data_IF_014568212647
#
_entry.id   IF_014568212647
#
_cell.length_a   1.000
_cell.length_b   1.000
_cell.length_c   1.000
_cell.angle_alpha   90.00
_cell.angle_beta   90.00
_cell.angle_gamma   90.00
#
_symmetry.space_group_name_H-M   'P 1'
#
loop_
_entity.id
_entity.type
_entity.pdbx_description
1 polymer ?
#
# COMPACT_ATOMS: atom_id res chain seq x y z
N UNK A 1 -24.66 -3.08 1.53
CA UNK A 1 -23.25 -4.26 1.48
C UNK A 1 -22.44 -4.47 2.33
N UNK A 2 -22.23 -5.58 3.24
CA UNK A 2 -21.87 -5.69 4.76
C UNK A 2 -20.24 -5.90 4.33
N UNK A 3 -19.87 -4.77 4.95
CA UNK A 3 -18.23 -5.31 4.82
C UNK A 3 -17.95 -6.79 5.61
N UNK A 4 -16.76 -7.20 4.50
CA UNK A 4 -16.31 -8.47 5.73
C UNK A 4 -15.90 -8.45 6.68
N UNK A 5 -16.73 -8.91 8.15
CA UNK A 5 -16.59 -8.46 9.63
C UNK A 5 -15.27 -9.22 9.45
N UNK A 6 -13.85 -9.58 8.91
CA UNK A 6 -12.92 -10.48 9.66
C UNK A 6 -12.08 -9.86 8.66
N UNK A 7 -12.11 -8.65 8.03
CA UNK A 7 -10.86 -8.11 7.22
C UNK A 7 -9.25 -7.98 8.19
N UNK A 8 -8.18 -8.53 8.05
CA UNK A 8 -7.15 -8.06 8.71
C UNK A 8 -6.50 -7.01 8.44
N UNK A 9 -6.87 -6.24 7.44
CA UNK A 9 -6.56 -4.59 6.95
C UNK A 9 -7.53 -3.95 8.72
N UNK A 10 -8.54 -3.94 8.56
CA UNK A 10 -9.20 -3.02 9.17
C UNK A 10 -9.12 -3.52 10.47
N UNK A 11 -8.87 -4.47 11.01
CA UNK A 11 -8.30 -4.92 12.72
C UNK A 11 -6.91 -4.42 12.93
N UNK A 12 -5.83 -4.16 11.57
CA UNK A 12 -4.77 -3.69 11.80
C UNK A 12 -4.58 -1.86 12.64
N UNK A 13 -6.33 -1.29 12.11
CA UNK A 13 -6.03 0.12 12.48
C UNK A 13 -7.01 0.22 13.98
N UNK A 14 -7.38 -1.14 14.26
CA UNK A 14 -8.28 -1.11 15.74
C UNK A 14 -7.18 -0.56 17.03
N UNK A 15 -6.04 -0.80 17.12
CA UNK A 15 -5.68 -0.66 18.60
C UNK A 15 -4.60 0.42 18.62
N UNK A 16 -4.41 1.27 17.29
CA UNK A 16 -3.94 2.78 17.72
C UNK A 16 -3.25 3.08 15.60
N UNK A 17 -2.85 4.21 15.84
CA UNK A 17 -2.55 4.44 14.25
C UNK A 17 -1.67 3.60 13.90
N UNK A 18 -2.27 3.34 12.71
CA UNK A 18 -1.69 2.44 11.71
C UNK A 18 -0.32 2.87 10.83
N UNK A 19 0.72 2.11 10.98
CA UNK A 19 1.94 2.40 10.32
C UNK A 19 2.38 1.43 8.67
N UNK A 20 2.10 2.06 7.58
CA UNK A 20 1.96 1.36 6.19
C UNK A 20 3.63 1.99 5.91
N UNK A 21 4.26 0.85 5.70
CA UNK A 21 5.17 0.58 4.91
C UNK A 21 5.25 0.03 3.56
N UNK A 22 5.74 1.23 2.55
CA UNK A 22 6.03 0.71 0.90
C UNK A 22 6.98 0.14 0.78
N UNK A 23 7.10 -1.27 -0.15
CA UNK A 23 8.52 -0.99 -0.83
C UNK A 23 7.75 -1.83 -2.23
N UNK A 24 8.74 -1.86 -3.46
CA UNK A 24 8.75 -2.96 -4.35
C UNK A 24 9.19 -4.43 -4.02
N UNK A 25 8.07 -4.97 -4.46
CA UNK A 25 8.91 -6.09 -4.50
C UNK A 25 9.83 -6.92 -4.94
N UNK A 26 10.67 -7.25 -4.98
CA UNK A 26 12.30 -8.04 -5.41
C UNK A 26 13.05 -6.45 -5.43
N UNK A 27 12.93 -5.39 -4.88
CA UNK A 27 14.14 -4.10 -4.78
C UNK A 27 15.03 -4.34 -4.14
N UNK A 28 16.50 -4.82 -4.25
CA UNK A 28 17.09 -4.62 -5.22
C UNK A 28 17.29 -5.76 -6.49
N UNK A 29 17.18 -7.11 -5.49
CA UNK A 29 16.61 -8.38 -5.37
C UNK A 29 15.67 -8.98 -4.97
N UNK A 30 15.35 -10.26 -5.11
CA UNK A 30 14.59 -10.90 -4.80
C UNK A 30 14.79 -11.30 -2.92
N UNK A 31 15.87 -12.11 -3.18
CA UNK A 31 16.19 -12.35 -1.38
C UNK A 31 16.87 -11.15 -0.54
N UNK A 32 17.12 -9.71 -1.00
CA UNK A 32 17.67 -8.73 -0.23
C UNK A 32 15.97 -8.13 0.37
N UNK A 33 14.90 -7.99 -0.97
CA UNK A 33 13.71 -7.62 -0.41
C UNK A 33 12.58 -8.33 0.07
N UNK A 34 12.57 -9.75 0.37
CA UNK A 34 12.30 -10.30 1.88
C UNK A 34 13.01 -10.28 3.31
N UNK A 35 14.15 -10.04 3.00
CA UNK A 35 14.88 -9.27 4.31
C UNK A 35 14.25 -8.09 4.41
N UNK A 36 14.11 -7.09 3.85
CA UNK A 36 14.01 -5.92 3.73
C UNK A 36 12.10 -5.53 4.85
N UNK A 37 11.44 -6.68 3.76
CA UNK A 37 10.36 -6.12 4.31
C UNK A 37 10.03 -7.02 5.40
N UNK A 38 10.76 -7.78 5.95
CA UNK A 38 11.04 -9.12 7.14
C UNK A 38 11.32 -7.79 8.74
N UNK A 39 12.05 -7.38 8.11
CA UNK A 39 13.09 -5.70 8.84
C UNK A 39 11.60 -4.67 8.94
N UNK A 40 10.59 -4.33 8.09
CA UNK A 40 9.81 -3.18 8.41
C UNK A 40 8.59 -3.73 9.25
N UNK A 41 8.54 -4.91 9.28
CA UNK A 41 7.47 -5.69 10.17
C UNK A 41 8.04 -5.82 11.65
N UNK A 42 8.96 -6.26 12.13
CA UNK A 42 9.93 -6.56 12.84
C UNK A 42 10.19 -4.95 13.67
N UNK A 43 10.00 -3.66 12.60
CA UNK A 43 9.95 -2.18 12.88
C UNK A 43 8.67 -1.83 13.29
N UNK A 44 7.68 -2.39 13.43
CA UNK A 44 6.19 -2.57 13.61
C UNK A 44 5.33 -1.57 12.39
N UNK A 45 5.87 -2.40 11.67
CA UNK A 45 4.72 -1.98 10.26
C UNK A 45 3.24 -2.99 10.52
N UNK A 46 2.15 -2.17 10.84
CA UNK A 46 0.68 -2.96 10.64
C UNK A 46 0.41 -3.37 9.70
N UNK A 47 0.52 -2.69 8.58
CA UNK A 47 0.09 -3.51 7.21
C UNK A 47 1.09 -3.08 6.17
N UNK A 48 1.50 -4.03 5.23
CA UNK A 48 2.51 -3.72 4.21
C UNK A 48 1.61 -3.59 2.57
N UNK A 49 1.99 -2.32 2.46
CA UNK A 49 1.81 -1.58 1.48
C UNK A 49 3.31 -2.40 -0.19
N UNK A 50 2.91 -3.57 -0.54
CA UNK A 50 3.92 -4.01 -1.79
C UNK A 50 3.36 -3.58 -2.73
N UNK A 51 4.33 -3.39 -3.60
CA UNK A 51 4.35 -2.91 -5.14
C UNK A 51 4.60 -4.18 -5.57
N UNK A 52 3.60 -4.74 -6.89
CA UNK A 52 3.99 -5.70 -8.01
C UNK A 52 4.72 -4.35 -8.60
N UNK A 53 5.42 -4.65 -9.22
CA UNK A 53 6.17 -4.05 -10.35
C UNK A 53 5.61 -4.00 -11.69
N UNK A 54 5.33 -2.64 -12.43
CA UNK A 54 5.15 -2.47 -13.95
C UNK A 54 5.79 -1.44 -14.29
N UNK A 55 6.39 -1.80 -15.86
CA UNK A 55 6.74 -0.85 -16.41
C UNK A 55 6.45 0.32 -16.99
N UNK A 56 5.20 0.61 -16.59
CA UNK A 56 4.96 2.29 -17.03
C UNK A 56 4.19 2.70 -15.88
N UNK A 57 5.05 3.00 -14.35
CA UNK A 57 4.17 3.35 -13.21
C UNK A 57 4.28 4.81 -13.52
N UNK A 58 3.24 5.80 -13.66
CA UNK A 58 2.15 6.95 -13.90
C UNK A 58 1.93 7.83 -12.65
N UNK A 59 1.60 6.68 -11.63
CA UNK A 59 1.21 7.04 -10.16
C UNK A 59 2.45 7.56 -9.70
N UNK A 60 3.66 6.98 -9.90
CA UNK A 60 4.14 7.13 -8.38
C UNK A 60 5.78 8.34 -9.32
N UNK A 61 6.01 8.74 -8.01
CA UNK A 61 7.24 9.53 -8.01
C UNK A 61 8.90 9.06 -8.36
N UNK A 62 9.97 9.77 -8.87
CA UNK A 62 11.02 9.01 -9.40
C UNK A 62 11.60 8.00 -8.46
N UNK A 63 12.02 8.25 -7.19
CA UNK A 63 12.40 7.36 -6.51
C UNK A 63 11.70 5.53 -6.76
N UNK A 64 10.24 5.79 -6.35
CA UNK A 64 9.48 4.78 -6.63
C UNK A 64 9.83 4.30 -8.09
N UNK A 65 9.86 4.73 -8.76
CA UNK A 65 10.23 4.81 -10.18
C UNK A 65 11.25 3.65 -10.21
N UNK A 66 12.61 4.25 -10.05
CA UNK A 66 13.54 3.79 -10.18
C UNK A 66 13.49 2.21 -9.20
N UNK A 67 12.87 2.26 -8.26
CA UNK A 67 12.72 0.68 -7.38
C UNK A 67 12.19 -0.10 -8.09
N UNK A 68 10.73 0.47 -8.96
CA UNK A 68 10.37 -0.70 -10.04
C UNK A 68 11.23 -0.98 -11.15
N UNK A 69 11.99 0.12 -11.74
CA UNK A 69 13.10 -0.50 -12.60
C UNK A 69 13.99 -1.87 -11.93
N UNK A 70 14.53 -1.57 -10.94
CA UNK A 70 15.58 -2.23 -10.55
C UNK A 70 15.04 -3.94 -10.31
N UNK A 71 13.62 -3.67 -9.80
CA UNK A 71 12.99 -5.03 -9.37
C UNK A 71 12.56 -5.63 -10.41
N UNK A 72 12.33 -5.26 -11.82
CA UNK A 72 12.22 -5.56 -13.15
C UNK A 72 13.18 -6.27 -13.88
N UNK A 73 14.38 -5.33 -13.64
CA UNK A 73 16.06 -5.97 -14.04
C UNK A 73 16.26 -7.01 -13.11
N UNK A 74 15.34 -7.05 -11.62
CA UNK A 74 15.84 -8.33 -10.82
C UNK A 74 14.94 -9.63 -11.59
N UNK A 75 13.77 -9.33 -12.68
CA UNK A 75 13.17 -10.36 -13.21
C UNK A 75 12.08 -10.60 -12.16
N UNK A 76 11.47 -9.85 -11.78
CA UNK A 76 10.11 -10.03 -10.71
C UNK A 76 9.22 -9.57 -12.03
N UNK A 77 7.93 -10.95 -11.54
CA UNK A 77 6.78 -10.76 -12.55
C UNK A 77 5.72 -11.54 -11.54
N UNK A 78 4.25 -11.05 -11.95
CA UNK A 78 3.29 -11.39 -11.38
C UNK A 78 3.32 -12.51 -10.85
N UNK A 79 3.78 -13.74 -11.35
CA UNK A 79 4.04 -15.06 -10.77
C UNK A 79 4.93 -15.26 -9.76
N UNK A 80 6.35 -14.82 -9.81
CA UNK A 80 7.05 -14.40 -8.86
C UNK A 80 6.99 -13.62 -7.58
N UNK A 81 5.64 -12.54 -7.70
CA UNK A 81 5.05 -12.08 -6.39
C UNK A 81 4.85 -12.72 -6.13
N UNK A 82 3.62 -13.33 -6.73
CA UNK A 82 3.20 -14.20 -5.31
C UNK A 82 3.85 -15.10 -4.58
N UNK A 83 4.61 -15.73 -5.34
CA UNK A 83 5.47 -17.02 -4.57
C UNK A 83 6.43 -16.15 -3.87
N UNK A 84 6.49 -14.83 -3.69
CA UNK A 84 7.42 -13.83 -2.83
C UNK A 84 6.37 -13.88 -1.45
N UNK A 85 5.04 -13.51 -1.85
CA UNK A 85 3.53 -12.75 -0.47
C UNK A 85 4.04 -14.37 -0.25
N UNK A 86 3.84 -15.31 -0.40
CA UNK A 86 4.10 -17.10 0.20
C UNK A 86 4.63 -17.18 0.78
N UNK A 87 6.48 -17.11 0.26
CA UNK A 87 7.52 -16.95 0.93
C UNK A 87 7.90 -16.02 2.21
N UNK A 88 6.97 -14.78 1.79
CA UNK A 88 7.32 -14.06 2.74
C UNK A 88 6.41 -14.47 4.26
N UNK A 89 5.12 -15.21 4.06
CA UNK A 89 4.43 -15.92 5.42
C UNK A 89 4.09 -14.29 6.44
N UNK A 90 3.68 -13.33 5.80
CA UNK A 90 3.23 -12.47 6.42
C UNK A 90 2.47 -12.39 7.84
N UNK A 91 2.93 -11.71 9.75
CA UNK A 91 2.30 -12.06 10.53
C UNK A 91 1.39 -10.44 10.30
N UNK A 92 1.49 -9.51 9.40
CA UNK A 92 1.00 -8.75 9.12
C UNK A 92 0.19 -8.77 7.72
N UNK A 93 -1.06 -7.90 7.38
CA UNK A 93 -1.83 -7.98 6.40
C UNK A 93 -0.97 -7.14 4.89
N UNK A 94 -0.90 -7.99 4.14
CA UNK A 94 -0.10 -7.05 2.81
C UNK A 94 -1.52 -6.77 1.71
N UNK A 95 -1.45 -5.59 1.23
CA UNK A 95 -1.92 -4.64 0.59
C UNK A 95 -1.08 -4.61 -1.11
N UNK A 96 -1.45 -5.49 -2.38
CA UNK A 96 -0.76 -5.33 -3.30
C UNK A 96 -1.28 -4.04 -3.94
N UNK A 97 -0.05 -3.34 -4.70
CA UNK A 97 -0.32 -2.35 -5.06
C UNK A 97 0.37 -2.37 -6.76
N UNK A 98 -0.46 -2.37 -7.63
CA UNK A 98 -0.38 -2.62 -8.73
C UNK A 98 -1.23 -1.72 -9.91
N UNK A 99 -1.04 -1.71 -11.31
CA UNK A 99 -1.80 -1.20 -12.43
C UNK A 99 -2.69 -2.28 -12.81
N UNK A 100 -4.03 -1.64 -12.77
CA UNK A 100 -5.41 -2.31 -13.62
C UNK A 100 -4.78 -3.56 -14.99
N UNK A 101 -3.60 -2.61 -15.24
CA UNK A 101 -3.35 -3.50 -16.64
C UNK A 101 -2.96 -5.04 -16.24
N UNK A 102 -2.31 -4.92 -15.69
CA UNK A 102 -1.69 -6.35 -14.96
C UNK A 102 -2.64 -7.23 -14.36
N UNK A 103 -3.26 -6.38 -13.59
CA UNK A 103 -4.81 -7.55 -13.32
C UNK A 103 -5.62 -8.17 -14.53
N UNK A 104 -5.86 -7.48 -15.13
CA UNK A 104 -6.74 -7.61 -16.51
C UNK A 104 -5.92 -8.65 -17.08
N UNK A 105 -4.78 -8.56 -17.56
CA UNK A 105 -4.53 -9.53 -18.32
C UNK A 105 -3.63 -10.44 -17.59
N UNK A 106 -3.77 -10.93 -16.35
CA UNK A 106 -2.98 -12.06 -15.54
C UNK A 106 -4.09 -12.84 -16.03
N UNK A 107 -4.26 -14.10 -16.93
CA UNK A 107 -5.15 -15.00 -16.91
C UNK A 107 -4.49 -16.42 -16.69
N UNK A 108 -5.25 -17.45 -16.66
CA UNK A 108 -5.54 -18.77 -15.82
C UNK A 108 -4.31 -19.29 -16.15
N UNK A 109 -3.63 -19.37 -17.29
CA UNK A 109 -1.99 -20.14 -17.49
C UNK A 109 -1.00 -19.66 -16.62
N UNK A 110 -1.28 -18.03 -15.86
CA UNK A 110 -0.17 -17.52 -15.50
C UNK A 110 -0.17 -17.69 -13.63
N UNK A 111 -1.75 -18.19 -13.59
CA UNK A 111 -2.21 -18.30 -12.16
C UNK A 111 -2.00 -19.64 -12.03
N UNK A 112 -1.41 -20.49 -12.75
CA UNK A 112 -1.15 -21.84 -12.77
C UNK A 112 0.66 -21.97 -13.05
N UNK A 113 1.40 -20.75 -13.34
CA UNK A 113 2.73 -21.15 -13.44
C UNK A 113 2.95 -21.88 -15.02
N UNK A 114 2.44 -21.87 -15.71
CA UNK A 114 2.23 -22.47 -16.77
C UNK A 114 2.01 -21.23 -18.25
N UNK A 115 3.49 -20.73 -18.77
CA UNK A 115 3.67 -19.40 -19.73
C UNK A 115 2.71 -19.78 -20.80
N UNK A 116 1.47 -18.99 -21.24
CA UNK A 116 0.79 -18.74 -21.89
C UNK A 116 0.68 -19.56 -23.34
N UNK A 117 2.51 -19.48 -24.15
CA UNK A 117 2.84 -20.34 -25.21
C UNK A 117 2.56 -22.09 -25.01
N UNK A 118 2.60 -22.86 -24.05
CA UNK A 118 2.19 -24.31 -23.94
C UNK A 118 1.11 -24.54 -23.47
N UNK A 119 -0.42 -23.54 -23.08
CA UNK A 119 -1.61 -24.05 -22.84
C UNK A 119 -2.68 -24.02 -24.05
N UNK A 120 -2.60 -25.08 -24.98
CA UNK A 120 -3.35 -25.45 -26.08
C UNK A 120 -4.88 -24.85 -25.60
N UNK A 121 -5.60 -23.91 -26.63
CA UNK A 121 -6.84 -24.01 -26.86
C UNK A 121 -7.69 -23.38 -26.09
N UNK A 122 -7.72 -23.31 -24.51
CA UNK A 122 -8.86 -22.78 -23.64
C UNK A 122 -8.26 -20.93 -23.68
N UNK A 123 -9.52 -20.62 -24.14
CA UNK A 123 -9.47 -19.20 -24.07
C UNK A 123 -8.98 -18.86 -22.85
N UNK A 124 -7.61 -18.21 -22.37
CA UNK A 124 -7.59 -17.08 -20.85
C UNK A 124 -8.65 -16.98 -20.63
N UNK A 125 -9.03 -17.01 -19.52
CA UNK A 125 -10.10 -15.81 -19.08
C UNK A 125 -9.62 -14.52 -18.61
N UNK A 126 -10.27 -13.65 -18.92
CA UNK A 126 -9.43 -12.21 -19.03
C UNK A 126 -10.58 -11.73 -17.97
N UNK A 127 -9.72 -10.52 -17.30
CA UNK A 127 -10.58 -10.02 -15.98
C UNK A 127 -9.89 -10.15 -14.81
N UNK A 128 -10.50 -9.23 -13.80
CA UNK A 128 -9.68 -9.14 -12.33
C UNK A 128 -9.88 -10.58 -11.98
N UNK A 129 -10.98 -11.47 -12.01
CA UNK A 129 -11.10 -12.76 -11.34
C UNK A 129 -9.84 -14.04 -10.82
N UNK A 130 -8.88 -14.05 -12.03
CA UNK A 130 -7.70 -15.24 -12.19
C UNK A 130 -6.56 -14.57 -11.08
N UNK A 131 -6.41 -13.01 -11.03
CA UNK A 131 -5.12 -12.51 -10.63
C UNK A 131 -6.19 -12.27 -8.94
N UNK A 132 -7.05 -12.23 -8.75
CA UNK A 132 -7.41 -11.66 -7.65
C UNK A 132 -7.54 -13.21 -6.74
N UNK A 133 -7.93 -14.66 -7.40
CA UNK A 133 -8.33 -15.57 -6.95
C UNK A 133 -6.67 -16.02 -6.81
N UNK A 134 -5.54 -15.95 -6.74
CA UNK A 134 -4.23 -16.22 -7.11
C UNK A 134 -3.55 -15.46 -5.96
N UNK A 135 -4.13 -14.05 -6.06
CA UNK A 135 -3.52 -13.41 -5.01
C UNK A 135 -4.18 -13.79 -3.58
N UNK A 136 -5.47 -13.94 -3.25
CA UNK A 136 -6.00 -14.31 -2.17
C UNK A 136 -5.28 -16.05 -1.62
N UNK A 137 -4.66 -16.82 -2.86
CA UNK A 137 -4.14 -17.99 -2.65
C UNK A 137 -2.70 -17.76 -1.81
N UNK A 138 -2.13 -16.59 -1.98
CA UNK A 138 -0.67 -15.92 -1.62
C UNK A 138 -0.53 -15.46 -0.88
N UNK A 139 -1.81 -14.99 0.04
CA UNK A 139 -2.03 -14.06 1.60
C UNK A 139 -1.70 -12.72 0.97
N UNK A 140 -2.62 -12.08 0.10
CA UNK A 140 -2.91 -10.94 -0.10
C UNK A 140 -3.82 -10.63 0.54
N UNK A 141 -4.25 -9.71 1.00
CA UNK A 141 -5.24 -9.12 2.09
C UNK A 141 -6.22 -8.18 1.37
N UNK A 142 -6.05 -7.24 0.25
CA UNK A 142 -6.39 -6.56 -0.88
C UNK A 142 -5.61 -5.53 -1.43
N UNK A 143 -6.05 -4.65 -2.31
CA UNK A 143 -5.59 -3.74 -3.45
C UNK A 143 -5.69 -2.46 -2.99
N UNK A 144 -4.24 -2.12 -3.80
CA UNK A 144 -4.53 -0.45 -4.43
C UNK A 144 -3.99 0.00 -5.54
N UNK A 145 -5.18 0.27 -6.76
CA UNK A 145 -5.33 0.24 -7.80
C UNK A 145 -5.36 1.51 -8.12
N UNK A 146 -4.20 2.23 -8.64
CA UNK A 146 -4.11 3.93 -8.25
C UNK A 146 -4.91 4.24 -9.73
N UNK A 147 -4.81 3.56 -11.38
CA UNK A 147 -5.12 3.79 -12.46
C UNK A 147 -6.69 3.42 -12.61
N UNK A 148 -7.44 2.80 -11.83
CA UNK A 148 -8.85 2.37 -12.24
C UNK A 148 -9.91 3.07 -11.43
N UNK A 149 -10.81 3.90 -12.34
CA UNK A 149 -11.88 4.96 -11.94
C UNK A 149 -12.73 4.00 -11.31
N UNK A 150 -13.63 4.67 -10.34
CA UNK A 150 -14.75 4.12 -9.62
C UNK A 150 -15.41 3.40 -9.93
N UNK A 151 -15.48 4.77 -12.00
CA UNK A 151 -16.51 3.68 -12.88
C UNK A 151 -16.57 2.30 -12.96
N UNK A 152 -15.84 1.88 -12.99
CA UNK A 152 -14.97 0.83 -13.86
C UNK A 152 -14.14 -0.10 -12.87
N UNK A 153 -14.27 -0.22 -11.00
CA UNK A 153 -13.73 -0.59 -10.61
C UNK A 153 -15.07 -1.90 -10.24
N UNK A 154 -16.18 -1.59 -10.26
CA UNK A 154 -17.15 -3.10 -9.62
C UNK A 154 -16.93 -4.53 -10.40
N UNK A 155 -16.15 -4.83 -11.47
CA UNK A 155 -15.88 -5.98 -11.45
C UNK A 155 -14.74 -6.62 -10.48
N UNK A 156 -13.68 -6.11 -10.73
CA UNK A 156 -12.83 -6.07 -9.31
C UNK A 156 -13.25 -5.74 -7.58
N UNK A 157 -14.29 -5.39 -7.69
CA UNK A 157 -14.67 -5.30 -6.58
C UNK A 157 -15.14 -6.66 -6.37
N UNK A 158 -16.42 -7.04 -7.54
CA UNK A 158 -17.21 -8.50 -7.12
C UNK A 158 -16.03 -9.38 -6.52
N UNK A 159 -14.69 -9.73 -7.84
CA UNK A 159 -14.21 -10.61 -7.23
C UNK A 159 -13.10 -10.61 -6.03
N UNK A 160 -13.10 -9.57 -5.66
CA UNK A 160 -12.00 -9.12 -4.24
C UNK A 160 -13.43 -9.23 -3.38
N UNK A 161 -14.37 -9.53 -2.92
CA UNK A 161 -15.85 -9.46 -2.53
C UNK A 161 -15.81 -11.24 -2.54
N UNK A 162 -15.92 -11.89 -3.43
CA UNK A 162 -15.70 -13.40 -3.44
C UNK A 162 -14.48 -14.07 -2.89
N UNK A 163 -13.46 -13.60 -2.66
CA UNK A 163 -12.44 -13.77 -1.78
C UNK A 163 -12.13 -12.99 -0.42
N UNK A 164 -12.84 -12.65 -0.08
CA UNK A 164 -12.68 -11.72 0.97
C UNK A 164 -11.74 -10.45 1.51
N UNK A 165 -11.21 -10.33 -0.29
CA UNK A 165 -9.63 -8.97 -0.05
C UNK A 165 -10.50 -8.16 0.06
N UNK A 166 -9.90 -7.09 0.55
CA UNK A 166 -9.99 -5.09 0.73
C UNK A 166 -9.85 -4.73 -0.49
N UNK A 167 -10.67 -3.64 -0.97
CA UNK A 167 -10.43 -2.55 -2.03
C UNK A 167 -10.25 -1.49 -1.60
N UNK A 168 -8.73 -1.20 -1.30
CA UNK A 168 -8.49 0.56 -1.11
C UNK A 168 -8.30 1.82 -2.28
N UNK A 169 -9.67 2.31 -1.77
CA UNK A 169 -9.80 3.78 -2.90
C UNK A 169 -8.73 4.91 -2.46
N UNK A 170 -8.36 5.40 -3.51
CA UNK A 170 -7.32 6.52 -3.14
C UNK A 170 -7.84 7.90 -3.45
N UNK A 171 -8.04 8.71 -2.62
CA UNK A 171 -9.12 10.47 -2.40
C UNK A 171 -7.71 11.51 -2.48
N UNK A 172 -7.72 11.92 -3.74
CA UNK A 172 -6.88 13.32 -3.97
C UNK A 172 -7.41 14.26 -2.98
N UNK A 173 -6.66 15.69 -2.92
CA UNK A 173 -7.41 16.59 -2.83
C UNK A 173 -8.13 17.28 -3.54
N UNK A 174 -8.34 16.57 -4.84
CA UNK A 174 -9.11 16.96 -6.22
C UNK A 174 -9.94 16.41 -6.58
N UNK A 175 -10.65 15.11 -5.99
CA UNK A 175 -11.52 14.40 -5.70
C UNK A 175 -12.97 15.21 -5.34
N UNK A 176 -13.60 15.41 -6.47
CA UNK A 176 -15.21 16.20 -6.05
C UNK A 176 -16.13 15.27 -5.24
N UNK A 177 -16.95 16.08 -4.79
CA UNK A 177 -17.73 15.33 -3.45
C UNK A 177 -18.76 14.07 -4.21
N UNK A 178 -19.06 13.87 -5.28
CA UNK A 178 -19.82 13.32 -5.71
C UNK A 178 -19.24 11.59 -6.36
N UNK A 179 -17.68 11.77 -6.76
CA UNK A 179 -16.76 10.82 -6.68
C UNK A 179 -16.31 10.70 -5.47
N UNK A 180 -15.83 11.43 -4.44
CA UNK A 180 -15.84 10.53 -2.98
C UNK A 180 -16.84 9.55 -2.60
N UNK A 181 -18.27 10.21 -2.78
CA UNK A 181 -19.41 9.27 -2.25
C UNK A 181 -19.39 7.54 -2.95
N UNK A 182 -18.71 7.84 -3.65
CA UNK A 182 -18.94 6.71 -5.45
C UNK A 182 -17.56 5.94 -5.13
N UNK A 183 -16.39 6.56 -4.89
CA UNK A 183 -14.99 5.56 -3.89
C UNK A 183 -15.18 4.85 -2.79
N UNK A 184 -16.11 5.49 -1.57
CA UNK A 184 -16.24 5.10 -0.34
C UNK A 184 -17.11 4.09 -0.42
N UNK A 185 -18.34 3.51 -1.84
CA UNK A 185 -19.43 2.85 -1.56
C UNK A 185 -18.81 1.83 -2.05
N UNK A 186 -17.27 1.78 -2.81
CA UNK A 186 -16.20 0.48 -3.30
C UNK A 186 -15.13 0.16 -2.16
N UNK A 187 -14.94 1.16 -1.43
CA UNK A 187 -13.47 0.75 -0.77
C UNK A 187 -14.14 0.17 0.70
N UNK A 188 -13.24 -0.42 0.81
CA UNK A 188 -12.82 -1.64 2.06
C UNK A 188 -11.51 -1.36 2.65
N UNK A 189 -11.69 -1.96 3.97
CA UNK A 189 -9.70 -1.63 4.24
C UNK A 189 -9.51 -0.67 5.10
N UNK A 190 -9.13 0.25 4.49
CA UNK A 190 -8.91 1.60 4.39
C UNK A 190 -9.31 2.80 3.37
N UNK A 191 -9.82 3.90 3.92
CA UNK A 191 -9.03 5.10 2.60
C UNK A 191 -7.88 5.81 3.09
N UNK A 192 -6.92 5.29 1.28
CA UNK A 192 -6.13 5.83 1.27
C UNK A 192 -6.01 7.54 0.94
N UNK A 193 -5.88 8.43 1.57
CA UNK A 193 -5.49 10.00 1.75
C UNK A 193 -4.13 10.09 0.66
N UNK A 194 -4.09 10.92 -0.09
CA UNK A 194 -2.92 11.65 -0.85
C UNK A 194 -2.99 12.62 -0.21
N UNK A 195 -1.89 12.79 0.37
CA UNK A 195 -1.40 14.14 1.20
C UNK A 195 -0.92 15.36 0.02
N UNK A 196 -0.53 16.25 0.17
CA UNK A 196 0.57 17.50 0.15
C UNK A 196 1.19 17.76 1.54
N UNK A 197 2.43 17.38 1.69
CA UNK A 197 3.19 18.06 2.47
C UNK A 197 3.79 19.73 2.00
N UNK A 198 3.42 20.85 3.34
CA UNK A 198 3.43 21.88 3.08
C UNK A 198 5.07 22.18 2.55
N UNK A 199 5.29 22.74 1.79
CA UNK A 199 6.54 23.24 1.16
C UNK A 199 7.23 24.44 1.97
N UNK A 200 6.97 25.30 3.28
CA UNK A 200 7.38 26.27 4.02
C UNK A 200 7.17 26.49 5.31
N UNK A 201 8.21 26.57 6.04
CA UNK A 201 8.76 26.60 7.60
C UNK A 201 9.04 25.14 8.37
N UNK A 202 9.80 25.36 9.25
CA UNK A 202 10.53 25.25 9.98
C UNK A 202 9.81 23.78 11.07
N UNK A 203 8.42 23.91 10.87
CA UNK A 203 7.39 22.46 11.33
C UNK A 203 6.86 21.54 10.16
N UNK A 204 6.68 20.56 10.17
CA UNK A 204 6.08 19.96 8.96
C UNK A 204 4.51 19.84 9.19
N UNK A 205 4.25 20.80 8.78
CA UNK A 205 2.98 21.40 8.98
C UNK A 205 1.83 19.93 8.07
N UNK A 206 0.86 20.00 8.05
CA UNK A 206 0.57 19.30 7.68
C UNK A 206 -0.49 20.66 6.05
N UNK A 207 -0.19 20.05 4.87
CA UNK A 207 -1.02 20.88 4.15
C UNK A 207 -2.25 21.27 4.48
N UNK A 208 -2.78 22.79 4.21
CA UNK A 208 -4.36 22.91 4.33
C UNK A 208 -5.61 21.82 3.63
N UNK A 209 -5.10 21.39 2.32
CA UNK A 209 -5.75 20.31 1.20
C UNK A 209 -5.88 19.06 2.33
N UNK A 210 -5.06 18.76 3.00
CA UNK A 210 -4.66 17.57 3.38
C UNK A 210 -6.26 17.36 4.67
N UNK A 211 -5.86 18.50 5.65
CA UNK A 211 -6.54 18.87 6.62
C UNK A 211 -8.43 18.51 5.84
N UNK A 212 -8.39 19.41 4.77
CA UNK A 212 -9.53 19.54 4.24
C UNK A 212 -9.83 18.40 3.82
N UNK A 213 -8.84 17.17 3.30
CA UNK A 213 -9.85 15.85 2.89
C UNK A 213 -9.86 15.24 3.64
N UNK A 214 -9.18 15.16 5.36
CA UNK A 214 -9.37 14.95 6.22
C UNK A 214 -10.76 14.52 7.13
N UNK A 215 -10.86 16.24 6.83
CA UNK A 215 -12.68 17.06 7.15
C UNK A 215 -13.71 15.92 6.50
N UNK A 216 -13.51 16.23 5.18
CA UNK A 216 -14.68 15.56 4.53
C UNK A 216 -14.78 14.10 4.51
N UNK A 217 -13.70 13.55 5.01
CA UNK A 217 -13.98 11.49 5.75
C UNK A 217 -14.50 11.83 7.10
N UNK A 218 -14.60 12.93 7.84
CA UNK A 218 -14.21 12.60 9.88
C UNK A 218 -15.49 11.42 9.95
N UNK A 219 -17.09 11.74 8.66
CA UNK A 219 -18.40 10.70 9.11
C UNK A 219 -17.81 9.42 8.16
N UNK A 220 -16.82 9.43 7.69
CA UNK A 220 -16.64 7.76 7.20
C UNK A 220 -16.62 7.00 8.53
N UNK A 221 -16.82 5.38 7.88
CA UNK A 221 -16.46 4.94 9.37
C UNK A 221 -15.16 3.65 9.36
N UNK A 222 -14.51 4.24 7.96
CA UNK A 222 -13.75 3.09 7.12
C UNK A 222 -12.48 4.26 8.05
N UNK A 223 -11.11 3.46 8.51
CA UNK A 223 -9.84 4.07 8.61
C UNK A 223 -9.17 5.11 7.43
N UNK A 224 -8.93 6.20 7.73
CA UNK A 224 -7.70 7.00 7.08
C UNK A 224 -6.70 7.06 7.22
N UNK A 225 -5.99 6.23 6.15
CA UNK A 225 -4.21 6.36 6.41
C UNK A 225 -3.51 7.62 4.99
N UNK A 226 -2.60 8.54 5.86
CA UNK A 226 -2.08 9.38 4.48
C UNK A 226 -0.86 9.21 4.47
N UNK A 227 -0.62 9.26 3.14
CA UNK A 227 0.51 9.08 2.32
C UNK A 227 0.58 9.91 1.57
N UNK A 228 1.81 10.03 1.06
CA UNK A 228 3.11 11.21 0.33
C UNK A 228 3.82 12.21 1.27
N UNK A 229 5.25 12.22 1.05
CA UNK A 229 6.34 13.38 1.59
C UNK A 229 6.32 12.93 3.10
N UNK A 230 6.16 11.92 3.71
CA UNK A 230 6.29 11.23 4.87
C UNK A 230 7.71 10.72 5.25
N UNK A 231 8.47 11.11 5.62
CA UNK A 231 9.88 10.71 5.97
C UNK A 231 10.54 10.82 6.94
N UNK A 232 10.28 11.27 8.31
CA UNK A 232 10.43 10.78 9.76
C UNK A 232 9.45 11.21 10.37
N UNK A 233 9.39 11.08 12.25
CA UNK A 233 8.23 10.50 12.92
C UNK A 233 7.38 11.71 13.34
N UNK A 234 8.10 12.68 13.35
CA UNK A 234 7.44 13.72 13.69
C UNK A 234 6.51 14.49 12.76
N UNK A 235 6.62 14.28 11.08
CA UNK A 235 5.78 14.62 9.75
C UNK A 235 4.80 13.34 10.36
N UNK A 236 5.11 12.51 10.59
CA UNK A 236 4.42 11.16 11.66
C UNK A 236 3.22 11.30 12.28
N UNK A 237 3.91 11.96 12.96
CA UNK A 237 3.09 12.89 14.34
C UNK A 237 1.91 13.68 13.87
N UNK A 238 2.36 14.57 12.99
CA UNK A 238 1.87 15.84 12.76
C UNK A 238 0.30 15.38 11.72
N UNK A 239 0.90 14.84 10.95
CA UNK A 239 -0.29 13.74 9.96
C UNK A 239 -1.53 13.18 11.08
N UNK A 240 -1.28 12.10 12.15
CA UNK A 240 -2.19 11.57 13.09
C UNK A 240 -2.57 12.39 13.88
N UNK A 241 -2.12 13.36 14.35
CA UNK A 241 -2.51 14.46 15.20
C UNK A 241 -4.10 15.73 14.40
N UNK A 242 -3.53 15.44 13.55
CA UNK A 242 -4.57 16.06 12.59
C UNK A 242 -5.62 15.01 11.86
N UNK A 243 -5.64 14.19 12.82
CA UNK A 243 -7.17 12.93 12.45
C UNK A 243 -6.72 11.69 11.59
N UNK A 244 -5.99 11.69 10.83
CA UNK A 244 -5.49 10.43 10.36
C UNK A 244 -5.08 9.34 11.18
N UNK A 245 -6.07 7.83 10.85
CA UNK A 245 -5.90 6.71 11.33
C UNK A 245 -4.53 6.15 11.39
N UNK A 246 -3.54 6.59 10.30
CA UNK A 246 -2.48 5.74 9.66
C UNK A 246 -1.54 6.49 8.82
N UNK A 247 -0.20 6.11 8.61
CA UNK A 247 0.61 6.84 8.11
C UNK A 247 0.99 5.76 7.05
N UNK A 248 1.12 5.87 5.38
CA UNK A 248 1.64 5.33 4.71
C UNK A 248 3.15 6.02 4.07
N UNK A 249 4.22 5.19 4.01
CA UNK A 249 5.32 5.80 3.84
C UNK A 249 6.19 5.05 3.18
N UNK A 250 6.51 5.49 1.84
CA UNK A 250 6.88 4.69 0.73
C UNK A 250 8.53 5.64 0.11
N UNK A 251 8.39 6.71 -0.23
CA UNK A 251 10.07 6.80 -0.60
C UNK A 251 11.31 7.00 0.07
N UNK A 252 10.87 7.74 1.29
CA UNK A 252 12.08 7.72 2.48
C UNK A 252 12.57 6.43 2.67
N UNK A 253 11.89 4.77 2.56
CA UNK A 253 11.88 3.85 2.85
C UNK A 253 12.80 3.57 1.51
N UNK A 254 12.35 3.58 0.39
CA UNK A 254 12.72 3.18 -1.19
C UNK A 254 14.32 3.93 -0.88
N UNK A 255 14.39 5.40 -0.57
CA UNK A 255 15.95 6.21 -0.79
C UNK A 255 16.67 4.92 0.57
N UNK A 256 16.16 4.37 1.62
CA UNK A 256 17.28 3.62 2.29
C UNK A 256 17.74 2.52 1.38
N UNK A 257 16.71 1.55 0.64
CA UNK A 257 17.29 0.43 -0.14
C UNK A 257 18.57 1.14 -1.51
N UNK A 258 17.57 2.25 -2.25
CA UNK A 258 18.45 2.57 -3.21
C UNK A 258 19.83 3.15 -2.76
N UNK A 259 19.88 3.78 -1.10
CA UNK A 259 21.27 3.91 -0.98
C UNK A 259 22.48 2.81 -0.33
N UNK A 260 21.92 1.61 -0.23
CA UNK A 260 22.03 0.50 0.42
C UNK A 260 23.26 -0.40 -0.49
N UNK A 261 21.61 -0.38 -1.90
CA UNK A 261 22.27 -0.96 -3.46
C UNK A 261 23.23 0.00 -3.72
N UNK A 262 23.45 0.86 -4.02
CA UNK A 262 24.51 2.28 -4.70
C UNK A 262 25.75 1.67 -4.59
N UNK A 263 25.87 2.07 -2.32
CA UNK A 263 27.14 1.90 -1.77
C UNK A 263 27.60 0.50 -1.66
N UNK A 264 26.62 -0.48 -2.43
CA UNK A 264 27.17 -2.07 -2.22
C UNK A 264 26.70 -2.43 -0.91
N UNK A 265 26.29 -2.05 0.60
CA UNK A 265 26.26 -2.28 1.99
C UNK A 265 25.61 -3.72 1.76
N UNK A 266 25.81 -4.38 2.99
CA UNK A 266 25.59 -5.92 3.26
C UNK A 266 23.94 -5.13 3.31
N UNK A 267 23.24 -6.34 2.77
CA UNK A 267 21.71 -6.71 3.12
C UNK A 267 21.20 -6.58 4.56
N UNK A 268 22.17 -6.67 5.36
CA UNK A 268 21.79 -6.87 7.07
C UNK A 268 22.06 -5.30 7.34
N UNK A 269 22.81 -4.69 6.95
CA UNK A 269 23.23 -3.09 7.14
C UNK A 269 21.96 -2.21 7.14
N UNK A 270 21.30 -2.39 6.08
CA UNK A 270 20.17 -1.82 4.73
C UNK A 270 18.59 -2.57 5.94
N UNK A 271 18.84 -3.59 6.24
CA UNK A 271 17.92 -3.73 6.88
C UNK A 271 17.33 -3.40 8.07
N UNK A 272 18.89 -3.48 8.91
CA UNK A 272 18.42 -2.81 10.24
C UNK A 272 18.05 -1.21 10.44
N UNK A 273 18.81 -0.66 8.84
CA UNK A 273 18.53 0.98 8.39
C UNK A 273 16.95 1.09 8.59
N UNK A 274 16.35 0.19 8.03
CA UNK A 274 14.91 -0.30 7.58
C UNK A 274 13.96 -0.55 8.80
N UNK A 275 14.40 -1.03 9.31
CA UNK A 275 13.99 -1.35 11.09
C UNK A 275 13.82 -0.31 11.71
N UNK A 276 15.31 0.24 11.97
CA UNK A 276 15.10 1.73 12.72
C UNK A 276 13.89 2.80 12.35
N UNK A 277 14.01 2.71 10.86
CA UNK A 277 13.03 3.89 10.74
C UNK A 277 11.85 3.44 10.72
N UNK A 278 11.74 2.33 10.41
CA UNK A 278 10.14 2.04 10.71
C UNK A 278 9.53 2.46 12.12
N UNK A 279 10.43 1.55 12.94
CA UNK A 279 9.94 2.26 14.32
C UNK A 279 9.81 3.55 14.95
N UNK A 280 11.14 4.50 14.17
CA UNK A 280 11.02 5.76 14.39
C UNK A 280 9.51 6.12 13.59
N UNK A 281 9.03 5.98 12.57
CA UNK A 281 7.82 6.25 12.03
C UNK A 281 6.33 6.11 12.68
N UNK A 282 6.85 4.54 12.96
CA UNK A 282 5.35 3.86 13.85
C UNK A 282 5.62 4.64 15.30
N UNK A 283 6.65 5.09 16.34
CA UNK A 283 6.77 5.68 17.41
C UNK A 283 5.88 7.16 17.64
N UNK A 284 6.18 7.66 15.82
CA UNK A 284 5.77 9.04 15.89
C UNK A 284 4.24 8.91 15.18
N UNK A 285 3.66 8.14 14.36
CA UNK A 285 2.27 7.65 14.20
C UNK A 285 1.82 8.13 16.07
N UNK A 286 2.00 6.82 16.86
CA UNK A 286 2.04 6.66 17.98
C UNK A 286 1.64 8.67 18.96
N UNK A 287 2.73 8.74 18.81
CA UNK A 287 3.07 10.48 19.99
C UNK A 287 1.81 11.10 18.86
N UNK A 288 1.59 10.92 17.70
CA UNK A 288 0.83 11.76 17.48
C UNK A 288 -0.60 11.70 18.03
N UNK A 289 -1.38 10.25 17.57
CA UNK A 289 -2.23 10.39 18.62
C UNK A 289 -2.61 10.54 19.98
N UNK A 290 -1.42 10.88 20.79
CA UNK A 290 -1.38 11.11 22.08
C UNK A 290 -2.06 12.78 22.18
N UNK A 291 -1.21 13.53 20.75
CA UNK A 291 -1.75 14.53 20.80
C UNK A 291 -2.48 15.78 20.63
N UNK A 292 -3.65 14.42 19.76
CA UNK A 292 -5.34 14.30 19.61
C UNK A 292 -5.89 15.34 20.74
N UNK A 293 -6.55 16.28 20.30
CA UNK A 293 -7.62 17.35 21.31
C UNK A 293 -8.91 15.72 21.34
N UNK A 294 -8.88 16.41 22.40
CA UNK A 294 -10.23 14.99 22.99
C UNK A 294 -11.23 15.62 22.15
N UNK A 295 -12.03 14.76 21.79
CA UNK A 295 -13.17 15.22 20.75
C UNK A 295 -14.37 15.83 21.62
N UNK A 296 -14.86 16.97 21.68
CA UNK A 296 -15.99 17.94 22.34
C UNK A 296 -17.24 16.84 22.11
N UNK A 297 -17.48 16.39 23.55
CA UNK A 297 -18.67 16.07 23.95
C UNK A 297 -19.77 16.69 23.80
N UNK A 298 -20.57 16.46 22.46
CA UNK A 298 -21.73 17.20 22.23
C UNK A 298 -22.54 16.65 23.20
#
# INVERSE_FOLDING_TARGET
MTRSPDSRIAAAFADGPAFVPYLAAGDPSYEASLSYVRALIEGGADVVELGLPFSEPIAEGSTIQSAIVRSLEGGMTPGRYFEFVEELDSSVPIVCMTYYNLVYQFGDGEARGVPDSESGEAASEKGPAPFVRRAAEAGVDGFVIPDLPAEEAGPLREACDEHGLDLISIVAPTTTDSRLERLLELCSGYVYVQARLGVTGARADISEQTAESLARLADSPLPKAVGFGISDGEQAASVVEAGADGVIVGSALVDIVASGHENDDPVEETAARLREKARELKEGAVAGAQRRPEPERK
#
